data_IF_025286595778
#
_entry.id   IF_025286595778
#
_cell.length_a   1.000
_cell.length_b   1.000
_cell.length_c   1.000
_cell.angle_alpha   90.00
_cell.angle_beta   90.00
_cell.angle_gamma   90.00
#
_symmetry.space_group_name_H-M   'P 1'
#
loop_
_entity.id
_entity.type
_entity.pdbx_description
1 polymer ?
#
# COMPACT_ATOMS: atom_id res chain seq x y z
N UNK A 1 -9.42 -10.80 13.92
CA UNK A 1 -8.38 -10.66 15.02
C UNK A 1 -7.50 -11.33 15.75
N UNK A 2 -7.80 -12.23 16.83
CA UNK A 2 -6.22 -12.74 17.67
C UNK A 2 -6.41 -13.79 17.38
N UNK A 3 -6.86 -14.42 16.17
CA UNK A 3 -6.35 -15.96 15.36
C UNK A 3 -5.78 -15.43 14.35
N UNK A 4 -5.45 -14.46 13.61
CA UNK A 4 -4.08 -14.15 13.12
C UNK A 4 -2.67 -13.77 13.81
N UNK A 5 -3.35 -12.89 15.21
CA UNK A 5 -1.77 -12.44 15.96
C UNK A 5 -1.03 -13.91 16.37
N UNK A 6 -1.81 -15.01 16.88
CA UNK A 6 -1.45 -15.82 16.59
C UNK A 6 -0.49 -17.22 15.59
N UNK A 7 -0.56 -16.03 14.43
CA UNK A 7 -0.06 -16.86 13.14
C UNK A 7 1.14 -15.75 12.75
N UNK A 8 1.70 -14.87 13.48
CA UNK A 8 2.73 -13.78 13.15
C UNK A 8 1.70 -12.82 11.96
N UNK A 9 0.37 -12.79 11.74
CA UNK A 9 -0.37 -12.10 10.82
C UNK A 9 -0.58 -10.69 11.50
N UNK A 10 -0.38 -9.73 11.27
CA UNK A 10 -0.75 -8.58 11.37
C UNK A 10 -2.38 -7.73 10.34
N UNK A 11 -3.40 -7.77 10.60
CA UNK A 11 -4.40 -7.54 9.76
C UNK A 11 -4.40 -6.20 9.28
N UNK A 12 -4.70 -5.94 8.12
CA UNK A 12 -5.00 -4.79 7.11
C UNK A 12 -6.18 -4.59 7.34
N UNK A 13 -7.09 -3.48 8.04
CA UNK A 13 -8.66 -3.60 8.02
C UNK A 13 -8.95 -1.72 7.04
N UNK A 14 -9.95 -2.45 6.17
CA UNK A 14 -10.39 -1.32 5.54
C UNK A 14 -11.87 -1.35 5.51
N UNK A 15 -12.38 -0.54 5.84
CA UNK A 15 -13.53 0.22 5.76
C UNK A 15 -14.31 0.08 4.02
N UNK A 16 -15.11 -0.54 3.96
CA UNK A 16 -15.69 -0.34 2.79
C UNK A 16 -17.08 0.34 2.96
N UNK A 17 -17.15 1.14 1.88
CA UNK A 17 -18.71 1.97 1.42
C UNK A 17 -19.08 1.44 0.36
N UNK A 18 -20.55 0.89 0.51
CA UNK A 18 -21.15 0.85 -0.56
C UNK A 18 -22.02 1.42 -0.72
N UNK A 19 -22.48 2.75 -1.50
CA UNK A 19 -23.47 3.28 -2.37
C UNK A 19 -23.17 4.67 -2.21
N UNK A 20 -23.91 5.54 -2.12
CA UNK A 20 -23.31 6.53 -2.04
C UNK A 20 -23.15 7.28 -0.90
N UNK A 21 -21.70 7.69 -1.01
CA UNK A 21 -20.60 7.74 -0.29
C UNK A 21 -20.74 9.47 0.65
N UNK A 22 -20.80 9.06 1.88
CA UNK A 22 -21.18 10.10 2.71
C UNK A 22 -19.64 10.36 3.59
N UNK A 23 -19.00 11.17 3.42
CA UNK A 23 -17.47 10.98 3.96
C UNK A 23 -17.96 11.67 5.26
N UNK A 24 -18.57 12.36 5.52
CA UNK A 24 -18.86 13.09 7.51
C UNK A 24 -18.62 11.00 8.41
N UNK A 25 -19.54 10.14 7.44
CA UNK A 25 -19.73 8.49 7.73
C UNK A 25 -18.58 8.15 7.73
N UNK A 26 -18.00 8.35 7.07
CA UNK A 26 -16.64 7.45 6.56
C UNK A 26 -15.45 7.60 7.46
N UNK A 27 -15.39 9.49 7.61
CA UNK A 27 -14.84 9.50 8.89
C UNK A 27 -15.10 9.47 10.07
N UNK A 28 -16.44 9.34 10.72
CA UNK A 28 -16.68 8.79 12.04
C UNK A 28 -15.82 7.23 12.01
N UNK A 29 -16.38 6.38 11.18
CA UNK A 29 -16.39 5.29 11.09
C UNK A 29 -14.91 4.82 11.20
N UNK A 30 -13.99 5.48 10.67
CA UNK A 30 -12.43 5.07 11.08
C UNK A 30 -12.18 5.33 11.86
N UNK A 31 -12.43 6.69 12.74
CA UNK A 31 -11.93 7.07 13.66
C UNK A 31 -12.38 6.31 14.77
N UNK A 32 -13.57 5.90 14.88
CA UNK A 32 -14.24 4.51 15.94
C UNK A 32 -13.52 3.30 15.69
N UNK A 33 -13.01 3.01 14.11
CA UNK A 33 -12.56 1.96 13.94
C UNK A 33 -10.60 1.90 14.70
N UNK A 34 -10.12 3.11 14.95
CA UNK A 34 -9.01 2.96 15.12
C UNK A 34 -9.04 3.10 16.76
N UNK A 35 -10.16 3.83 17.41
CA UNK A 35 -10.38 3.78 18.79
C UNK A 35 -10.12 2.34 19.09
N UNK A 36 -10.94 1.38 18.65
CA UNK A 36 -10.87 0.12 18.85
C UNK A 36 -9.97 -0.76 18.56
N UNK A 37 -8.95 -0.03 17.69
CA UNK A 37 -8.17 -1.36 17.17
C UNK A 37 -6.57 -1.44 18.12
N UNK A 38 -6.09 -2.57 18.15
CA UNK A 38 -4.74 -2.74 19.52
C UNK A 38 -3.85 -1.47 18.38
N UNK A 39 -2.90 -1.28 19.57
CA UNK A 39 -1.51 -0.49 18.58
C UNK A 39 -1.09 -1.74 17.52
N UNK A 40 -0.16 -1.44 16.92
CA UNK A 40 0.85 -2.14 15.75
C UNK A 40 -0.33 -2.50 14.60
N UNK A 41 -1.57 -2.52 14.85
CA UNK A 41 -2.41 -2.86 13.66
C UNK A 41 -2.49 -1.39 12.36
N UNK A 42 -2.80 -2.32 10.92
CA UNK A 42 -2.89 -1.27 10.14
C UNK A 42 -4.62 -0.98 9.81
N UNK A 43 -5.00 -0.24 8.88
CA UNK A 43 -6.04 0.25 8.49
C UNK A 43 -5.40 0.95 6.79
N UNK A 44 -6.24 1.01 5.94
CA UNK A 44 -6.08 0.94 4.56
C UNK A 44 -7.49 2.00 4.32
N UNK A 45 -6.94 3.37 3.92
CA UNK A 45 -7.83 4.16 3.37
C UNK A 45 -7.83 4.58 1.67
N UNK A 46 -9.19 4.62 0.97
CA UNK A 46 -9.33 5.49 -0.16
C UNK A 46 -9.39 6.74 0.01
N UNK A 47 -8.93 7.52 -0.48
CA UNK A 47 -9.36 9.18 -0.44
C UNK A 47 -10.23 9.59 -1.02
N UNK A 48 -11.14 8.82 -1.76
CA UNK A 48 -12.21 9.04 -2.52
C UNK A 48 -13.51 8.87 -1.65
N UNK A 49 -13.43 8.19 -1.02
CA UNK A 49 -14.29 7.22 0.30
C UNK A 49 -14.63 8.61 1.33
N UNK A 50 -13.46 9.80 1.21
CA UNK A 50 -13.29 11.35 1.78
C UNK A 50 -13.97 12.22 1.01
N UNK A 51 -14.06 11.97 0.13
CA UNK A 51 -14.45 13.26 -0.49
C UNK A 51 -12.96 14.27 -0.92
N UNK A 52 -11.90 13.34 -0.99
CA UNK A 52 -10.79 13.86 -0.99
C UNK A 52 -10.70 15.13 0.20
N UNK A 53 -11.11 15.25 0.91
CA UNK A 53 -11.77 16.58 2.14
C UNK A 53 -9.99 15.85 2.82
N UNK A 54 -8.92 16.75 2.76
CA UNK A 54 -7.81 16.98 3.60
C UNK A 54 -7.36 17.41 4.95
N UNK A 55 -8.49 17.48 5.37
CA UNK A 55 -8.88 18.21 6.98
C UNK A 55 -9.17 16.96 7.89
N UNK A 56 -9.81 16.22 6.95
CA UNK A 56 -10.72 14.57 7.57
C UNK A 56 -9.88 13.78 7.26
N UNK A 57 -9.03 13.19 6.13
CA UNK A 57 -7.67 12.47 5.60
C UNK A 57 -6.62 12.56 7.07
N UNK A 58 -6.01 13.83 7.02
CA UNK A 58 -5.32 14.01 7.99
C UNK A 58 -5.66 13.79 9.55
N UNK A 59 -6.84 14.33 9.67
CA UNK A 59 -7.19 13.84 11.30
C UNK A 59 -7.26 12.53 11.60
N UNK A 60 -7.84 11.93 10.68
CA UNK A 60 -7.65 10.35 10.64
C UNK A 60 -6.23 9.53 10.66
N UNK A 61 -5.50 10.54 9.74
CA UNK A 61 -4.21 9.69 9.97
C UNK A 61 -3.40 9.82 11.12
N UNK A 62 -3.54 11.12 11.40
CA UNK A 62 -3.44 11.81 12.98
C UNK A 62 -3.64 10.75 14.01
N UNK A 63 -4.61 10.70 14.13
CA UNK A 63 -5.25 9.46 15.30
C UNK A 63 -4.66 8.09 14.90
N UNK A 64 -4.68 7.81 14.04
CA UNK A 64 -3.66 6.57 13.60
C UNK A 64 -2.69 6.26 14.27
N UNK A 65 -2.06 7.36 14.03
CA UNK A 65 -0.55 7.62 14.46
C UNK A 65 -0.33 7.06 15.89
N UNK A 66 -1.08 8.10 16.94
CA UNK A 66 -1.46 8.65 17.77
C UNK A 66 -1.53 6.77 18.53
N UNK A 67 -1.51 5.83 17.93
CA UNK A 67 -1.70 4.74 18.32
C UNK A 67 -1.04 3.67 17.44
N UNK A 68 0.23 4.31 16.83
CA UNK A 68 1.25 3.29 16.10
C UNK A 68 0.54 2.75 15.15
N UNK A 69 -0.91 3.10 14.36
CA UNK A 69 -1.55 2.16 13.74
C UNK A 69 -0.97 2.62 12.12
N UNK A 70 -0.42 1.85 11.52
CA UNK A 70 -0.05 1.67 9.81
C UNK A 70 -1.15 1.91 9.17
N UNK A 71 -1.23 3.12 8.09
CA UNK A 71 -2.20 3.87 7.34
C UNK A 71 -1.81 3.56 5.88
N UNK A 72 -2.31 2.73 5.18
CA UNK A 72 -1.97 2.44 3.60
C UNK A 72 -3.21 2.87 2.62
N UNK A 73 -2.51 4.08 2.29
CA UNK A 73 -3.19 5.48 0.87
C UNK A 73 -3.65 3.75 -0.12
N UNK A 74 -4.68 3.25 -0.24
CA UNK A 74 -4.92 2.52 -1.47
C UNK A 74 -5.37 3.34 -2.68
N UNK A 75 -4.22 2.69 -3.88
CA UNK A 75 -4.77 3.75 -5.04
C UNK A 75 -5.74 3.12 -5.50
N UNK A 76 -6.64 4.34 -6.43
CA UNK A 76 -7.90 3.80 -6.76
C UNK A 76 -7.97 3.94 -8.64
N UNK A 77 -8.66 3.76 -9.08
CA UNK A 77 -8.78 4.01 -10.69
C UNK A 77 -8.58 5.16 -11.25
N UNK A 78 -8.08 5.11 -12.77
CA UNK A 78 -7.26 5.81 -13.86
C UNK A 78 -8.24 7.27 -13.33
N UNK A 79 -9.32 7.01 -13.20
CA UNK A 79 -10.30 8.98 -13.35
C UNK A 79 -10.20 9.95 -11.68
N UNK A 80 -9.46 9.12 -10.86
CA UNK A 80 -9.04 9.79 -9.30
C UNK A 80 -7.06 9.75 -9.55
N UNK A 81 -6.91 9.35 -10.48
CA UNK A 81 -5.03 9.08 -9.97
C UNK A 81 -4.34 10.25 -9.95
N UNK A 82 -4.44 11.27 -10.80
CA UNK A 82 -3.73 12.51 -10.58
C UNK A 82 -3.82 13.16 -9.25
N UNK A 83 -5.37 13.42 -8.93
CA UNK A 83 -5.32 13.67 -7.55
C UNK A 83 -5.03 12.88 -6.76
N UNK A 84 -5.28 11.62 -6.43
CA UNK A 84 -4.44 10.61 -5.75
C UNK A 84 -3.00 10.43 -5.90
N UNK A 85 -2.58 11.20 -7.17
CA UNK A 85 -0.95 11.14 -6.75
C UNK A 85 -0.52 12.44 -5.98
N UNK A 86 -1.03 13.25 -6.24
CA UNK A 86 -0.59 14.41 -5.42
C UNK A 86 -1.19 13.95 -3.39
N UNK A 87 -2.16 13.91 -3.66
CA UNK A 87 -2.50 13.97 -1.59
C UNK A 87 -1.73 12.62 -1.84
N UNK A 88 -1.41 11.80 -2.01
CA UNK A 88 -0.82 10.66 -1.23
C UNK A 88 0.84 10.58 -1.37
N UNK A 89 1.29 11.55 -2.26
CA UNK A 89 2.78 12.23 -1.62
C UNK A 89 3.02 12.77 -0.82
N UNK A 90 1.73 13.88 -0.31
CA UNK A 90 2.06 15.04 0.11
C UNK A 90 2.22 14.10 1.34
N UNK A 91 1.25 13.02 1.81
CA UNK A 91 1.13 12.61 3.04
C UNK A 91 2.39 11.54 3.32
N UNK A 92 2.82 10.84 2.53
CA UNK A 92 3.47 10.37 2.17
C UNK A 92 4.83 11.10 2.77
N UNK A 93 4.87 11.96 2.99
CA UNK A 93 5.75 13.34 2.99
C UNK A 93 6.06 13.97 4.37
N UNK A 94 4.65 13.50 4.98
CA UNK A 94 4.50 14.43 6.51
C UNK A 94 3.96 13.39 7.20
N UNK A 95 4.13 12.44 7.16
CA UNK A 95 3.30 11.14 7.91
C UNK A 95 4.12 9.78 7.93
N UNK A 96 4.74 9.46 8.40
CA UNK A 96 5.82 8.47 8.88
C UNK A 96 4.71 6.90 9.04
N UNK A 97 3.44 6.79 9.38
CA UNK A 97 2.60 5.50 9.34
C UNK A 97 2.25 5.68 8.27
N UNK A 98 2.23 6.40 7.27
CA UNK A 98 1.79 6.64 5.94
C UNK A 98 2.35 5.47 4.79
N UNK A 99 1.59 4.76 4.13
CA UNK A 99 1.95 3.87 2.86
C UNK A 99 1.30 4.33 1.92
N UNK A 100 2.27 4.52 0.74
CA UNK A 100 1.69 5.00 -0.61
C UNK A 100 1.38 3.59 -1.23
N UNK A 101 0.60 3.97 -2.02
CA UNK A 101 -0.01 2.24 -2.63
C UNK A 101 0.59 2.57 -4.53
N UNK A 102 1.27 1.60 -4.87
CA UNK A 102 1.63 1.33 -6.38
C UNK A 102 1.58 0.43 -7.20
N UNK A 103 1.10 0.65 -8.28
CA UNK A 103 0.13 0.26 -9.31
C UNK A 103 0.44 -0.44 -10.25
N UNK A 104 1.45 -1.70 -10.01
CA UNK A 104 2.70 -1.27 -10.82
C UNK A 104 2.16 -1.95 -12.51
N UNK A 105 0.61 -2.50 -12.93
CA UNK A 105 0.44 -2.89 -14.48
C UNK A 105 -0.23 -1.01 -15.29
N UNK A 106 0.28 -0.15 -14.16
CA UNK A 106 0.40 1.49 -14.78
C UNK A 106 1.97 1.58 -15.51
N UNK A 107 1.93 1.87 -16.60
CA UNK A 107 3.48 2.09 -17.28
C UNK A 107 3.83 3.07 -16.32
N UNK A 108 3.45 3.95 -16.05
CA UNK A 108 4.27 5.07 -15.34
C UNK A 108 4.69 5.04 -13.84
N UNK A 109 4.01 4.06 -13.00
CA UNK A 109 4.49 3.73 -11.75
C UNK A 109 5.61 3.27 -11.10
N UNK A 110 6.44 2.78 -12.29
CA UNK A 110 7.81 2.69 -12.00
C UNK A 110 8.81 4.04 -11.43
N UNK A 111 8.53 4.81 -12.42
CA UNK A 111 9.29 6.59 -12.47
C UNK A 111 8.34 7.12 -11.28
N UNK A 112 6.88 7.01 -10.95
CA UNK A 112 6.63 7.64 -9.50
C UNK A 112 6.85 7.00 -8.73
N UNK A 113 7.51 5.76 -8.39
CA UNK A 113 7.83 4.75 -6.99
C UNK A 113 9.16 5.66 -6.90
N UNK A 114 10.16 5.51 -7.88
CA UNK A 114 11.44 6.07 -7.88
C UNK A 114 11.50 7.69 -7.84
N UNK A 115 10.65 8.36 -8.03
CA UNK A 115 10.71 9.91 -7.94
C UNK A 115 10.34 9.59 -6.16
N UNK A 116 9.23 9.53 -5.48
CA UNK A 116 8.85 9.74 -4.23
C UNK A 116 10.04 8.73 -3.34
N UNK A 117 10.84 7.48 -3.56
CA UNK A 117 11.57 7.36 -3.10
C UNK A 117 12.94 8.15 -2.77
N UNK A 118 13.08 8.81 -3.67
CA UNK A 118 14.13 10.48 -3.82
C UNK A 118 13.74 11.19 -2.78
N UNK A 119 12.56 11.63 -3.10
CA UNK A 119 12.22 12.89 -2.31
C UNK A 119 11.97 12.45 -1.33
N UNK A 120 11.42 11.38 -0.60
CA UNK A 120 11.91 10.57 0.73
C UNK A 120 13.30 10.76 0.83
N UNK A 121 14.06 10.54 0.53
CA UNK A 121 15.35 10.48 0.95
C UNK A 121 16.26 11.52 1.05
N UNK A 122 15.68 12.45 0.26
CA UNK A 122 16.20 14.12 -0.02
C UNK A 122 15.85 14.88 1.05
N UNK A 123 14.07 14.31 1.55
CA UNK A 123 13.66 14.74 2.85
C UNK A 123 14.66 14.35 4.48
N UNK A 124 14.72 13.20 4.18
CA UNK A 124 15.41 12.64 5.27
C UNK A 124 14.08 11.67 6.44
N UNK A 125 13.17 11.52 5.06
CA UNK A 125 12.02 10.38 6.00
C UNK A 125 11.78 9.02 5.28
N UNK A 126 11.99 8.35 6.52
CA UNK A 126 11.60 6.88 6.02
C UNK A 126 10.92 6.70 4.57
N UNK A 127 11.12 6.17 3.50
CA UNK A 127 10.27 5.21 2.43
C UNK A 127 9.13 4.74 2.80
N UNK A 128 7.60 5.11 2.51
CA UNK A 128 6.59 4.11 3.31
C UNK A 128 5.98 3.54 1.79
N UNK A 129 6.06 2.27 1.88
CA UNK A 129 4.99 1.89 0.50
C UNK A 129 4.68 0.65 0.31
N UNK A 130 3.45 0.54 -0.32
CA UNK A 130 3.01 -0.47 -1.00
C UNK A 130 3.45 -1.12 -2.30
N UNK A 131 3.42 -2.15 -2.92
CA UNK A 131 3.47 -2.51 -4.63
C UNK A 131 2.25 -3.47 -4.74
N UNK A 132 1.22 -3.23 -5.42
CA UNK A 132 0.67 -4.35 -6.26
C UNK A 132 0.90 -4.05 -7.24
N UNK A 133 -0.27 -4.93 -8.05
CA UNK A 133 -0.19 -5.35 -9.84
C UNK A 133 -0.95 -4.26 -10.12
N UNK A 134 -2.48 -3.87 -9.70
CA UNK A 134 -3.47 -3.34 -10.03
C UNK A 134 -5.04 -4.13 -9.91
N UNK A 135 -6.12 -3.32 -9.60
CA UNK A 135 -7.63 -3.66 -9.48
C UNK A 135 -8.02 -3.42 -10.38
N UNK A 136 -7.78 -2.38 -11.21
CA UNK A 136 -9.06 -1.56 -12.37
C UNK A 136 -8.80 -2.33 -13.27
N UNK A 137 -8.13 -3.46 -14.23
CA UNK A 137 -7.43 -3.75 -15.88
C UNK A 137 -8.77 -4.13 -16.33
N UNK A 138 -9.35 -4.45 -16.02
CA UNK A 138 -10.99 -4.66 -16.59
C UNK A 138 -11.75 -3.39 -17.32
N UNK A 139 -11.35 -2.87 -16.31
CA UNK A 139 -12.50 -1.33 -16.67
C UNK A 139 -11.24 -0.27 -17.03
N UNK A 140 -9.91 -0.06 -17.44
CA UNK A 140 -9.18 0.82 -17.66
C UNK A 140 -8.52 0.49 -18.47
N UNK A 141 -7.82 -0.86 -18.94
CA UNK A 141 -7.09 -1.43 -20.06
C UNK A 141 -7.09 -0.56 -21.81
N UNK A 142 -8.21 -0.12 -21.96
CA UNK A 142 -8.25 0.80 -23.31
C UNK A 142 -7.95 2.39 -22.91
N UNK A 143 -7.57 2.62 -22.02
CA UNK A 143 -7.15 4.08 -21.65
C UNK A 143 -6.19 4.38 -21.97
N UNK A 144 -5.35 3.31 -22.13
CA UNK A 144 -3.65 3.73 -22.92
C UNK A 144 -2.72 3.66 -21.83
N UNK A 145 -2.84 3.82 -20.64
CA UNK A 145 -2.31 4.01 -19.53
C UNK A 145 -1.50 2.53 -18.75
N UNK A 146 -2.33 1.36 -19.26
CA UNK A 146 -1.73 0.33 -18.43
C UNK A 146 -1.07 -0.67 -19.32
N UNK A 147 0.13 -1.61 -19.04
CA UNK A 147 0.33 -2.80 -20.02
C UNK A 147 -0.88 -3.71 -19.86
N UNK A 148 -0.99 -4.15 -21.09
CA UNK A 148 -1.74 -4.85 -21.47
C UNK A 148 -1.56 -6.30 -21.25
N UNK A 149 -0.48 -6.67 -21.91
CA UNK A 149 0.24 -8.13 -21.41
C UNK A 149 0.63 -8.54 -19.65
N UNK A 150 0.06 -9.44 -19.18
CA UNK A 150 0.31 -9.69 -18.05
C UNK A 150 1.95 -9.80 -17.65
N UNK A 151 2.78 -10.03 -18.57
CA UNK A 151 3.66 -10.47 -18.58
C UNK A 151 4.81 -9.16 -18.47
N UNK A 152 4.09 -7.76 -18.75
CA UNK A 152 4.93 -6.56 -18.78
C UNK A 152 4.27 -6.09 -17.17
N UNK A 153 3.20 -6.33 -16.97
CA UNK A 153 3.15 -6.35 -15.32
C UNK A 153 3.96 -6.94 -14.72
N UNK A 154 3.87 -7.98 -14.63
CA UNK A 154 5.02 -8.81 -13.88
C UNK A 154 6.53 -8.28 -13.75
N UNK A 155 7.10 -7.84 -15.32
CA UNK A 155 8.34 -7.55 -15.52
C UNK A 155 8.55 -6.01 -14.35
N UNK A 156 7.48 -5.35 -14.79
CA UNK A 156 7.30 -3.75 -14.19
C UNK A 156 7.21 -4.20 -12.37
N UNK A 157 6.76 -4.83 -11.70
CA UNK A 157 6.34 -4.99 -10.75
C UNK A 157 7.95 -6.17 -10.11
N UNK A 158 8.94 -7.00 -10.42
CA UNK A 158 10.02 -7.60 -10.40
C UNK A 158 11.11 -6.47 -10.82
N UNK A 159 11.00 -5.48 -11.88
CA UNK A 159 12.01 -4.78 -11.53
C UNK A 159 11.90 -3.58 -10.68
N UNK A 160 10.60 -2.82 -9.92
CA UNK A 160 10.02 -2.42 -8.72
C UNK A 160 10.68 -2.88 -7.41
N UNK A 161 10.74 -4.02 -7.45
CA UNK A 161 11.21 -4.90 -6.37
C UNK A 161 13.15 -4.81 -6.40
N UNK A 162 13.64 -5.09 -7.43
CA UNK A 162 15.56 -4.66 -8.25
C UNK A 162 15.38 -3.68 -7.64
N UNK A 163 15.18 -2.27 -8.59
CA UNK A 163 15.44 -1.14 -8.15
C UNK A 163 15.66 -0.84 -6.45
N UNK A 164 13.87 -1.17 -5.71
CA UNK A 164 13.98 -0.86 -4.21
C UNK A 164 15.39 -1.46 -3.57
N UNK A 165 15.54 -2.96 -3.75
CA UNK A 165 16.89 -3.42 -2.94
C UNK A 165 18.12 -2.60 -3.75
N UNK A 166 18.21 -1.87 -5.07
CA UNK A 166 19.81 -1.63 -5.17
C UNK A 166 19.78 -0.21 -4.46
N UNK A 167 18.94 0.26 -4.29
CA UNK A 167 18.41 1.91 -3.62
C UNK A 167 19.16 2.09 -2.63
N UNK A 168 20.37 3.05 -2.40
CA UNK A 168 20.73 3.68 -1.22
C UNK A 168 20.20 4.49 -0.56
N UNK A 169 19.20 4.02 0.73
CA UNK A 169 17.96 4.74 1.53
C UNK A 169 19.04 5.44 2.56
N UNK A 170 18.80 6.43 2.90
CA UNK A 170 19.40 7.18 3.82
C UNK A 170 18.75 6.27 5.87
N UNK A 171 17.57 5.82 5.18
CA UNK A 171 16.52 5.57 6.49
C UNK A 171 16.19 3.95 5.66
N UNK A 172 15.88 2.83 6.71
CA UNK A 172 15.28 2.18 6.66
C UNK A 172 13.95 2.63 5.92
N UNK A 173 13.54 1.77 4.92
CA UNK A 173 12.43 2.01 4.47
C UNK A 173 11.37 0.73 5.11
N UNK A 174 10.23 0.90 4.79
CA UNK A 174 8.92 -0.10 5.03
C UNK A 174 8.66 -0.15 3.31
N UNK A 175 8.89 -1.01 2.87
CA UNK A 175 8.18 -1.68 2.18
C UNK A 175 7.19 -3.44 1.76
N UNK A 176 5.87 -3.18 1.39
CA UNK A 176 4.98 -4.05 1.73
C UNK A 176 4.79 -4.56 0.13
N UNK A 177 5.02 -5.74 0.24
CA UNK A 177 4.53 -6.40 -0.92
C UNK A 177 3.18 -7.62 -1.32
N UNK A 178 2.29 -6.41 -1.67
CA UNK A 178 1.05 -7.09 -1.74
C UNK A 178 0.64 -7.82 -3.28
N UNK A 179 1.13 -9.04 -2.91
CA UNK A 179 0.67 -10.37 -4.23
C UNK A 179 1.02 -11.17 -3.77
N UNK A 180 -0.16 -12.30 -4.84
CA UNK A 180 -0.50 -13.68 -4.57
C UNK A 180 0.99 -14.30 -5.98
N UNK A 181 1.96 -13.67 -6.74
CA UNK A 181 2.74 -14.17 -7.90
C UNK A 181 4.19 -14.44 -6.75
N UNK A 182 4.28 -15.94 -6.50
CA UNK A 182 5.07 -16.51 -6.07
C UNK A 182 6.76 -16.55 -6.39
N UNK A 183 6.74 -16.23 -7.86
CA UNK A 183 7.99 -15.82 -8.50
C UNK A 183 8.43 -14.55 -7.94
N UNK A 184 7.33 -13.06 -8.07
CA UNK A 184 8.06 -12.18 -7.13
C UNK A 184 8.30 -12.09 -5.96
N UNK A 185 7.46 -13.21 -5.06
CA UNK A 185 8.22 -13.05 -3.37
C UNK A 185 9.10 -13.98 -3.54
N UNK A 186 9.37 -15.11 -4.17
CA UNK A 186 10.58 -15.58 -4.36
C UNK A 186 11.51 -14.82 -4.04
N UNK A 187 11.73 -13.97 -5.56
CA UNK A 187 12.85 -12.52 -6.45
C UNK A 187 13.06 -12.07 -4.72
N UNK A 188 12.05 -11.72 -4.05
CA UNK A 188 12.65 -10.35 -2.91
C UNK A 188 12.98 -11.15 -2.06
N UNK A 189 12.25 -12.38 -1.33
CA UNK A 189 13.27 -13.00 -0.51
C UNK A 189 14.57 -13.69 -0.97
N UNK A 190 14.87 -13.86 -2.00
CA UNK A 190 16.25 -13.71 -2.80
C UNK A 190 17.35 -13.04 -2.38
N UNK A 191 17.01 -11.54 -2.63
CA UNK A 191 17.24 -10.46 -2.65
C UNK A 191 17.74 -9.90 -0.99
N UNK A 192 16.76 -9.83 -0.51
CA UNK A 192 17.07 -9.29 0.60
C UNK A 192 15.39 -9.84 1.87
N UNK A 193 15.67 -10.56 2.51
CA UNK A 193 14.33 -11.14 2.87
C UNK A 193 14.19 -10.23 4.32
N UNK A 194 15.23 -9.08 5.03
CA UNK A 194 14.30 -8.13 5.90
C UNK A 194 13.96 -6.63 5.42
N UNK A 195 13.95 -6.54 4.09
CA UNK A 195 13.83 -5.10 3.48
C UNK A 195 12.34 -5.35 2.68
N UNK A 196 11.52 -6.74 3.01
CA UNK A 196 9.96 -6.43 2.19
C UNK A 196 9.12 -7.22 3.57
N UNK A 197 8.38 -6.49 3.95
CA UNK A 197 7.17 -7.07 3.86
C UNK A 197 5.77 -7.91 3.10
N UNK A 198 5.10 -8.84 3.57
CA UNK A 198 4.53 -9.40 2.77
C UNK A 198 2.92 -9.54 2.81
N UNK A 199 2.22 -8.96 1.86
CA UNK A 199 0.77 -9.12 2.43
C UNK A 199 -0.08 -9.78 1.81
N UNK A 200 -1.22 -10.30 1.76
CA UNK A 200 -2.09 -11.26 0.94
C UNK A 200 -3.28 -10.69 1.32
N UNK A 201 -4.68 -11.12 0.32
CA UNK A 201 -6.15 -11.31 0.48
C UNK A 201 -6.78 -12.57 1.45
N UNK A 202 -7.43 -12.16 2.12
CA UNK A 202 -7.64 -13.23 3.13
C UNK A 202 -8.55 -14.35 2.15
N UNK A 203 -7.98 -15.68 2.40
CA UNK A 203 -8.59 -16.41 1.63
C UNK A 203 -7.99 -16.91 0.29
N UNK A 204 -6.97 -16.70 0.14
CA UNK A 204 -6.25 -16.16 -1.51
C UNK A 204 -4.76 -16.89 -1.12
N UNK A 205 -4.33 -18.30 -1.57
CA UNK A 205 -3.23 -18.93 -1.51
C UNK A 205 -2.65 -18.88 -0.17
N UNK A 206 -3.61 -19.26 0.81
CA UNK A 206 -3.06 -19.80 2.41
C UNK A 206 -2.36 -20.42 2.94
N UNK A 207 -2.02 -21.23 2.25
CA UNK A 207 -1.18 -22.49 2.45
C UNK A 207 0.21 -22.27 1.97
N UNK A 208 0.52 -21.39 0.46
CA UNK A 208 2.13 -20.93 0.49
C UNK A 208 2.21 -19.45 1.50
N UNK A 209 1.01 -18.78 1.83
CA UNK A 209 1.80 -17.51 2.60
C UNK A 209 1.92 -18.31 4.18
N UNK A 210 1.73 -19.82 4.88
CA UNK A 210 1.55 -20.50 5.81
C UNK A 210 2.83 -20.71 5.93
N UNK A 211 3.31 -21.34 4.86
CA UNK A 211 4.62 -21.78 4.64
C UNK A 211 6.04 -20.66 4.55
N UNK A 212 5.56 -19.82 4.20
CA UNK A 212 6.41 -19.21 4.29
C UNK A 212 6.57 -18.13 5.61
N UNK A 213 5.73 -17.65 6.32
CA UNK A 213 5.94 -16.91 7.69
C UNK A 213 6.46 -18.64 8.76
N UNK A 214 6.30 -19.86 8.34
CA UNK A 214 6.89 -21.09 9.34
C UNK A 214 8.73 -20.69 8.61
N UNK A 215 9.39 -20.33 7.51
CA UNK A 215 10.78 -20.56 7.28
C UNK A 215 10.81 -19.31 7.29
N UNK A 216 11.04 -18.35 8.16
CA UNK A 216 11.13 -17.14 8.21
C UNK A 216 12.11 -17.28 10.11
#
# INVERSE_FOLDING_TARGET
GKKYLNQNKKPIINYVVEGKNNYRKTYREYNKIISLLPENYSIALKLSSFNFDSLSISDTINNANNKNIKVFIDAESDKNNEIYQDISTDLLLKHRNVYKTYQMYRKDSLNVLMSDIIKCNKTNIPFSGKLVRGAYWNTEKNDGHLFIKKEDTDQSYNQAILNINNFEFNKHPNIVLATHNEKSIYIARLLNKDLFEFAHLQGMNESYYNNICNTS
#
